data_IF_858168560971
#
_entry.id   IF_858168560971
#
_cell.length_a   1.000
_cell.length_b   1.000
_cell.length_c   1.000
_cell.angle_alpha   90.00
_cell.angle_beta   90.00
_cell.angle_gamma   90.00
#
_symmetry.space_group_name_H-M   'P 1'
#
loop_
_entity.id
_entity.type
_entity.pdbx_description
1 polymer ?
#
# COMPACT_ATOMS: atom_id res chain seq x y z
N UNK A 1 6.44 -6.50 15.33
CA UNK A 1 5.41 -6.50 14.07
C UNK A 1 4.88 -7.73 14.78
N UNK A 2 3.40 -7.45 14.60
CA UNK A 2 2.39 -8.75 14.87
C UNK A 2 1.92 -8.79 13.30
N UNK A 3 2.06 -10.04 12.44
CA UNK A 3 2.01 -10.31 10.53
C UNK A 3 0.93 -9.96 10.66
N UNK A 4 -0.25 -10.93 11.55
CA UNK A 4 -1.74 -11.49 11.34
C UNK A 4 -2.48 -10.08 11.31
N UNK A 5 -2.37 -9.35 12.51
CA UNK A 5 -3.18 -8.25 12.78
C UNK A 5 -2.56 -7.06 11.16
N UNK A 6 -1.32 -7.11 10.93
CA UNK A 6 -1.02 -5.92 9.88
C UNK A 6 -2.03 -7.09 8.48
N UNK A 7 -2.08 -7.92 8.20
CA UNK A 7 -2.78 -8.52 6.98
C UNK A 7 -4.50 -7.91 7.18
N UNK A 8 -4.60 -8.16 8.43
CA UNK A 8 -5.94 -7.52 8.85
C UNK A 8 -6.48 -6.00 8.44
N UNK A 9 -5.43 -5.31 8.59
CA UNK A 9 -5.57 -3.64 8.23
C UNK A 9 -5.35 -3.56 7.10
N UNK A 10 -4.90 -3.82 5.98
CA UNK A 10 -4.62 -4.23 4.54
C UNK A 10 -5.69 -3.59 3.89
N UNK A 11 -6.33 -2.69 3.57
CA UNK A 11 -6.74 -2.24 1.87
C UNK A 11 -6.10 -2.86 0.75
N UNK A 12 -6.81 -3.81 -0.20
CA UNK A 12 -6.31 -4.31 -1.33
C UNK A 12 -7.52 -3.12 -2.59
N UNK A 13 -6.70 -2.62 -3.67
CA UNK A 13 -7.11 -1.90 -4.76
C UNK A 13 -6.74 -2.89 -6.10
N UNK A 14 -7.49 -3.59 -6.98
CA UNK A 14 -7.11 -3.83 -8.18
C UNK A 14 -7.22 -2.48 -8.60
N UNK A 15 -6.39 -1.92 -9.75
CA UNK A 15 -5.86 -0.93 -10.66
C UNK A 15 -5.30 -1.53 -12.01
N UNK A 16 -5.55 -0.71 -12.88
CA UNK A 16 -5.61 -0.84 -14.46
C UNK A 16 -3.99 -0.34 -14.53
N UNK A 17 -3.26 -1.53 -15.28
CA UNK A 17 -2.24 -1.00 -15.73
C UNK A 17 -2.03 0.28 -16.64
N UNK A 18 -1.58 1.25 -16.39
CA UNK A 18 -1.75 2.84 -17.23
C UNK A 18 -0.51 2.74 -18.01
N UNK A 19 -0.18 1.74 -18.90
CA UNK A 19 1.25 1.60 -20.01
C UNK A 19 0.12 2.49 -20.95
N UNK A 20 1.15 3.75 -21.61
CA UNK A 20 1.11 4.09 -22.68
C UNK A 20 0.35 3.37 -23.54
N UNK A 21 -1.33 3.76 -23.73
CA UNK A 21 -1.79 2.76 -24.89
C UNK A 21 -1.45 3.00 -26.70
N UNK A 22 -0.80 2.49 -27.25
CA UNK A 22 -1.08 2.57 -28.42
C UNK A 22 -2.91 1.81 -28.73
N UNK A 23 -3.67 1.89 -30.08
CA UNK A 23 -4.60 1.81 -29.85
C UNK A 23 -4.69 0.30 -29.93
N UNK A 24 -5.74 -0.51 -29.14
CA UNK A 24 -6.45 -1.81 -29.69
C UNK A 24 -5.67 -2.78 -28.16
N UNK A 25 -6.00 -2.05 -26.84
CA UNK A 25 -4.92 -3.21 -26.08
C UNK A 25 -6.78 -3.58 -25.06
N UNK A 26 -7.20 -4.65 -24.83
CA UNK A 26 -7.83 -4.76 -24.07
C UNK A 26 -7.66 -4.98 -22.30
N UNK A 27 -7.60 -3.81 -21.63
CA UNK A 27 -7.23 -3.73 -20.18
C UNK A 27 -7.60 -4.29 -19.24
N UNK A 28 -7.07 -5.51 -19.09
CA UNK A 28 -7.37 -5.92 -17.78
C UNK A 28 -6.49 -5.95 -16.86
N UNK A 29 -7.28 -5.84 -15.13
CA UNK A 29 -6.61 -4.64 -14.11
C UNK A 29 -5.48 -6.29 -13.66
N UNK A 30 -4.31 -6.07 -14.19
CA UNK A 30 -3.17 -6.41 -13.41
C UNK A 30 -2.31 -6.01 -12.67
N UNK A 31 -3.04 -4.61 -12.03
CA UNK A 31 -2.14 -4.49 -11.11
C UNK A 31 -2.55 -4.60 -9.80
N UNK A 32 -2.06 -4.79 -8.47
CA UNK A 32 -2.84 -4.74 -7.17
C UNK A 32 -2.04 -3.55 -6.23
N UNK A 33 -3.37 -2.36 -5.94
CA UNK A 33 -2.64 -1.52 -5.15
C UNK A 33 -3.01 -1.81 -3.59
N UNK A 34 -1.51 -1.73 -2.83
CA UNK A 34 -1.98 -2.54 -1.11
C UNK A 34 -1.70 -0.73 0.02
N UNK A 35 -2.62 -0.23 0.54
CA UNK A 35 -2.46 0.95 2.12
C UNK A 35 -3.31 -0.07 2.99
N UNK A 36 -2.36 1.18 4.27
CA UNK A 36 -2.88 0.84 5.36
C UNK A 36 -2.78 2.03 6.38
N UNK A 37 -3.43 2.30 7.40
CA UNK A 37 -3.17 3.47 8.26
C UNK A 37 -1.94 2.98 9.13
N UNK A 38 -0.48 3.78 8.98
CA UNK A 38 0.52 3.61 9.44
C UNK A 38 0.23 4.57 11.13
N UNK A 39 -0.51 4.93 11.22
CA UNK A 39 -0.74 5.83 12.31
C UNK A 39 -1.74 5.41 13.56
N UNK A 40 -2.45 4.44 13.26
CA UNK A 40 -3.88 3.71 13.77
C UNK A 40 -3.69 2.42 13.75
N UNK A 41 -2.00 1.97 12.71
CA UNK A 41 -1.67 0.35 12.93
C UNK A 41 -1.83 -0.01 14.45
N UNK A 42 -2.33 -1.04 14.73
CA UNK A 42 -1.78 -2.14 16.12
C UNK A 42 -0.96 -2.95 15.96
N UNK A 43 -0.20 -3.13 14.73
CA UNK A 43 0.42 -4.18 14.58
C UNK A 43 1.76 -4.26 14.46
N UNK A 44 2.19 -2.70 14.31
CA UNK A 44 3.36 -2.09 14.97
C UNK A 44 3.55 -1.36 15.90
N UNK A 45 5.16 -1.19 16.79
CA UNK A 45 5.59 -0.91 17.27
C UNK A 45 5.97 0.56 17.07
N UNK A 46 5.85 1.12 18.70
CA UNK A 46 6.27 2.81 18.23
C UNK A 46 7.38 2.94 17.13
N UNK A 47 8.18 2.06 17.98
CA UNK A 47 9.78 2.62 17.14
C UNK A 47 9.77 2.23 15.80
N UNK A 48 9.32 1.05 15.07
CA UNK A 48 8.56 0.31 13.89
C UNK A 48 8.20 1.58 13.12
N UNK A 49 6.88 2.05 14.07
CA UNK A 49 6.03 3.54 13.34
C UNK A 49 7.07 4.57 13.11
N UNK A 50 8.28 4.87 13.78
CA UNK A 50 8.64 6.12 13.23
C UNK A 50 10.09 5.32 12.47
N UNK A 51 10.16 4.58 12.51
CA UNK A 51 11.27 3.44 11.48
C UNK A 51 11.02 3.92 10.32
N UNK A 52 9.43 3.78 9.90
CA UNK A 52 8.77 3.71 8.80
C UNK A 52 8.60 5.27 8.21
N UNK A 53 8.40 5.93 8.71
CA UNK A 53 8.17 7.53 9.14
C UNK A 53 9.31 7.93 8.15
N UNK A 54 10.71 7.98 8.86
CA UNK A 54 11.49 8.60 8.34
C UNK A 54 12.04 7.66 6.72
N UNK A 55 11.88 6.33 7.09
CA UNK A 55 12.33 6.15 5.90
C UNK A 55 11.36 6.49 4.71
N UNK A 56 10.03 6.15 4.60
CA UNK A 56 9.39 5.60 3.22
C UNK A 56 8.43 7.18 3.66
N UNK A 57 8.78 8.26 4.03
CA UNK A 57 8.24 9.75 3.95
C UNK A 57 7.65 10.14 2.88
N UNK A 58 8.22 9.76 1.25
CA UNK A 58 7.95 9.68 0.13
C UNK A 58 6.49 9.16 -0.45
N UNK A 59 6.43 7.87 0.22
CA UNK A 59 4.90 7.19 0.04
C UNK A 59 3.64 6.74 0.68
N UNK A 60 4.27 7.76 1.97
CA UNK A 60 2.81 8.08 3.05
C UNK A 60 2.50 9.38 2.55
N UNK A 61 1.20 9.19 2.33
CA UNK A 61 0.10 10.35 1.86
C UNK A 61 -0.78 11.12 3.41
N UNK A 62 -0.25 12.41 3.22
CA UNK A 62 -1.21 12.62 4.63
C UNK A 62 -2.65 12.58 4.69
#
# INVERSE_FOLDING_TARGET
MNTEKLISELSFKAIRSSGPGGQHVNKTASKVEVSFNLETSEALSETEKERLRNKLSSKISS
#
